data_IF_378921039622
#
_entry.id   IF_378921039622
#
_cell.length_a   1.000
_cell.length_b   1.000
_cell.length_c   1.000
_cell.angle_alpha   90.00
_cell.angle_beta   90.00
_cell.angle_gamma   90.00
#
_symmetry.space_group_name_H-M   'P 1'
#
loop_
_entity.id
_entity.type
_entity.pdbx_description
1 polymer ?
#
# COMPACT_ATOMS: atom_id res chain seq x y z
N UNK A 1 12.41 1.48 -26.99
CA UNK A 1 12.94 1.13 -25.87
C UNK A 1 12.38 2.05 -24.78
N UNK A 2 11.81 3.13 -25.29
CA UNK A 2 11.13 3.87 -23.97
C UNK A 2 9.94 2.89 -23.68
N UNK A 3 8.69 2.52 -24.05
CA UNK A 3 7.77 1.38 -23.55
C UNK A 3 8.09 0.49 -23.10
N UNK A 4 9.48 -0.31 -23.54
CA UNK A 4 10.18 -1.16 -22.55
C UNK A 4 10.24 -0.72 -21.06
N UNK A 5 11.06 0.10 -21.10
CA UNK A 5 11.50 0.72 -19.74
C UNK A 5 10.38 0.73 -18.86
N UNK A 6 9.34 1.89 -19.15
CA UNK A 6 8.14 2.15 -18.96
C UNK A 6 7.43 1.26 -17.61
N UNK A 7 7.15 -0.41 -19.43
CA UNK A 7 6.49 -1.48 -18.52
C UNK A 7 7.25 -2.14 -17.24
N UNK A 8 8.88 -2.11 -17.74
CA UNK A 8 9.75 -2.71 -16.29
C UNK A 8 9.64 -1.68 -15.00
N UNK A 9 9.10 -0.78 -14.93
CA UNK A 9 9.22 0.07 -13.73
C UNK A 9 8.18 0.34 -13.26
N UNK A 10 6.82 -0.09 -14.30
CA UNK A 10 5.51 -0.38 -13.86
C UNK A 10 5.39 -1.86 -13.21
N UNK A 11 5.69 -2.75 -13.71
CA UNK A 11 5.86 -4.11 -13.14
C UNK A 11 6.81 -4.80 -11.59
N UNK A 12 8.26 -3.34 -11.94
CA UNK A 12 9.07 -3.24 -10.21
C UNK A 12 7.41 -2.50 -9.36
N UNK A 13 7.24 -1.44 -9.54
CA UNK A 13 6.34 -0.73 -8.77
C UNK A 13 5.42 -2.11 -7.75
N UNK A 14 4.56 -2.80 -8.66
CA UNK A 14 3.43 -3.65 -8.44
C UNK A 14 4.33 -4.47 -7.48
N UNK A 15 5.13 -5.28 -7.70
CA UNK A 15 6.35 -6.19 -7.00
C UNK A 15 6.36 -5.89 -5.76
N UNK A 16 7.17 -4.58 -5.45
CA UNK A 16 7.42 -3.63 -4.30
C UNK A 16 5.90 -3.68 -3.31
N UNK A 17 5.06 -3.15 -4.43
CA UNK A 17 3.78 -2.87 -3.30
C UNK A 17 3.04 -4.34 -2.84
N UNK A 18 3.23 -5.50 -3.74
CA UNK A 18 2.95 -7.02 -3.30
C UNK A 18 3.95 -7.42 -2.27
N UNK A 19 5.02 -7.23 -2.10
CA UNK A 19 5.87 -7.34 -0.83
C UNK A 19 5.38 -6.84 0.31
N UNK A 20 5.46 -5.37 -0.04
CA UNK A 20 4.73 -4.40 1.38
C UNK A 20 3.62 -5.10 2.02
N UNK A 21 2.50 -5.44 1.47
CA UNK A 21 1.26 -6.21 1.36
C UNK A 21 1.44 -7.78 2.41
N UNK A 22 2.28 -8.33 1.74
CA UNK A 22 2.88 -9.70 2.24
C UNK A 22 3.43 -9.22 3.59
N UNK A 23 4.51 -8.31 3.84
CA UNK A 23 5.11 -8.08 4.98
C UNK A 23 3.80 -7.39 6.03
N UNK A 24 2.84 -6.52 5.53
CA UNK A 24 1.93 -6.14 6.74
C UNK A 24 1.18 -7.66 6.46
N UNK A 25 0.88 -8.05 5.92
CA UNK A 25 0.00 -9.54 6.27
C UNK A 25 0.85 -10.39 7.24
N UNK A 26 2.02 -11.03 6.88
CA UNK A 26 2.60 -11.48 7.47
C UNK A 26 3.03 -10.80 9.14
N UNK A 27 2.80 -9.63 9.89
CA UNK A 27 3.03 -8.94 11.12
C UNK A 27 2.47 -9.22 12.06
N UNK A 28 1.22 -9.72 11.40
CA UNK A 28 -0.45 -10.37 12.04
C UNK A 28 -0.12 -11.46 12.85
N UNK A 29 0.78 -12.26 13.24
CA UNK A 29 0.97 -13.69 14.30
C UNK A 29 1.95 -12.74 15.52
N UNK A 30 2.51 -11.36 15.59
CA UNK A 30 3.14 -11.74 16.54
C UNK A 30 2.37 -10.48 17.51
N UNK A 31 1.97 -11.16 18.72
CA UNK A 31 0.91 -10.91 19.74
C UNK A 31 1.71 -9.56 20.95
N UNK A 32 2.11 -8.15 19.82
CA UNK A 32 2.77 -7.31 20.71
C UNK A 32 2.02 -5.88 19.31
N UNK A 33 1.17 -5.09 20.36
CA UNK A 33 0.48 -4.21 19.64
C UNK A 33 1.17 -3.27 19.38
N UNK A 34 1.33 -3.09 17.73
CA UNK A 34 2.15 -2.07 16.64
C UNK A 34 1.19 -0.92 16.96
N UNK A 35 1.67 0.16 17.48
CA UNK A 35 1.19 1.69 17.75
C UNK A 35 0.91 2.41 16.15
N UNK A 36 -0.57 2.19 15.78
CA UNK A 36 -0.94 2.74 14.22
C UNK A 36 -2.37 1.63 13.68
N UNK A 37 -2.54 0.52 14.10
CA UNK A 37 -3.40 0.45 13.98
C UNK A 37 -5.07 0.37 14.28
N UNK A 38 -5.95 1.15 14.65
CA UNK A 38 -6.65 0.83 15.38
C UNK A 38 -7.36 0.02 15.93
N UNK A 39 -7.30 -1.06 16.24
CA UNK A 39 -8.45 -2.42 16.89
C UNK A 39 -9.06 -1.77 18.11
N UNK A 40 -10.63 -1.89 17.69
CA UNK A 40 -11.38 -1.68 19.10
C UNK A 40 -12.61 -2.75 18.71
N UNK A 41 -11.78 -3.58 19.87
CA UNK A 41 -12.58 -5.03 20.85
C UNK A 41 -13.52 -4.67 22.17
N UNK A 42 -14.62 -4.75 21.23
CA UNK A 42 -16.08 -5.01 22.46
C UNK A 42 -16.36 -6.31 22.87
N UNK A 43 -17.18 -6.35 23.45
CA UNK A 43 -17.18 -7.81 24.42
C UNK A 43 -18.29 -8.82 23.51
N UNK A 44 -18.63 -8.27 21.91
CA UNK A 44 -19.29 -9.16 20.70
C UNK A 44 -18.94 -8.58 19.16
N UNK A 45 -18.12 -8.22 19.41
CA UNK A 45 -17.75 -6.71 18.42
C UNK A 45 -16.20 -6.63 18.31
N UNK A 46 -15.66 -6.54 16.46
CA UNK A 46 -14.23 -6.07 16.48
C UNK A 46 -13.98 -5.55 14.90
N UNK A 47 -13.64 -4.22 15.47
CA UNK A 47 -13.25 -3.44 14.32
C UNK A 47 -11.66 -2.86 14.29
N UNK A 48 -11.54 -3.43 13.01
CA UNK A 48 -10.03 -2.98 12.73
C UNK A 48 -9.84 -2.10 11.65
N UNK A 49 -9.42 -1.11 12.27
CA UNK A 49 -9.24 0.12 10.86
C UNK A 49 -7.41 0.34 10.74
N UNK A 50 -6.83 0.18 9.60
CA UNK A 50 -5.51 -0.24 9.30
C UNK A 50 -5.48 1.03 8.39
N UNK A 51 -5.00 2.33 9.60
CA UNK A 51 -4.51 3.41 9.07
C UNK A 51 -2.92 3.53 8.03
N UNK A 52 -2.03 2.57 8.85
CA UNK A 52 -0.99 2.63 7.14
C UNK A 52 -1.43 2.43 6.34
N UNK A 53 -2.11 1.33 6.13
CA UNK A 53 -2.28 0.80 4.76
C UNK A 53 -3.15 1.86 3.88
N UNK A 54 -3.80 2.37 4.37
CA UNK A 54 -5.11 3.30 3.80
C UNK A 54 -3.56 4.92 3.49
N UNK A 55 -2.80 5.42 4.01
CA UNK A 55 -1.91 5.76 3.88
C UNK A 55 -0.76 5.72 1.99
N UNK A 56 -0.13 4.15 2.72
CA UNK A 56 0.20 3.80 1.37
C UNK A 56 -0.08 3.63 0.31
N UNK A 57 -1.45 3.38 0.26
CA UNK A 57 -3.01 3.36 -0.97
C UNK A 57 -2.41 4.42 -1.22
N UNK A 58 -2.98 5.86 -0.83
CA UNK A 58 -3.12 6.92 -1.03
C UNK A 58 -1.99 7.36 -1.58
N UNK A 59 -0.44 7.28 -0.87
CA UNK A 59 0.57 8.10 -1.47
C UNK A 59 0.99 7.29 -3.08
N UNK A 60 0.91 5.56 -2.94
CA UNK A 60 0.92 5.16 -4.40
C UNK A 60 -0.09 5.60 -5.38
N UNK A 61 -1.16 5.87 -5.36
CA UNK A 61 -2.45 6.61 -6.04
C UNK A 61 -2.07 7.65 -6.37
N UNK A 62 -1.39 8.65 -5.29
CA UNK A 62 -1.23 9.88 -6.04
C UNK A 62 -0.33 10.28 -6.55
N UNK A 63 0.93 9.43 -6.62
CA UNK A 63 2.35 9.06 -7.02
C UNK A 63 1.68 8.49 -8.44
N UNK A 64 1.41 7.81 -8.88
CA UNK A 64 0.37 6.51 -10.11
C UNK A 64 -0.13 8.19 -11.23
N UNK A 65 -1.12 8.45 -10.43
CA UNK A 65 -2.01 9.67 -10.80
C UNK A 65 -1.09 11.21 -11.24
N UNK A 66 0.08 11.51 -10.49
CA UNK A 66 0.98 12.44 -10.90
C UNK A 66 1.67 11.61 -11.95
N UNK A 67 2.09 10.34 -12.41
CA UNK A 67 3.01 10.36 -13.20
C UNK A 67 2.16 9.78 -14.42
N UNK A 68 1.02 9.98 -14.89
CA UNK A 68 0.25 9.79 -15.33
C UNK A 68 -0.38 10.59 -16.05
N UNK A 69 -0.53 11.72 -14.89
CA UNK A 69 -1.00 13.29 -15.31
C UNK A 69 0.15 13.80 -16.34
N UNK A 70 1.26 13.66 -15.71
CA UNK A 70 2.62 14.42 -16.57
C UNK A 70 3.02 13.92 -17.89
N UNK A 71 2.49 12.06 -18.04
CA UNK A 71 2.92 11.87 -19.33
C UNK A 71 1.15 12.12 -20.38
N UNK A 72 0.08 12.18 -19.26
CA UNK A 72 -0.92 12.92 -20.22
C UNK A 72 -1.12 14.49 -20.83
N UNK A 73 -0.16 15.91 -19.95
CA UNK A 73 -0.10 16.86 -20.27
C UNK A 73 1.43 16.70 -21.19
N UNK A 74 2.02 15.88 -21.38
CA UNK A 74 3.03 16.42 -22.85
C UNK A 74 2.68 15.67 -24.18
#
# INVERSE_FOLDING_TARGET
MRNIAITTILAGAILVILGLLMLAAAGRELSWRLPGDIHLRGRNWSFYFPIATCVVISLLLTALLNIIGRFLRR
#
